data_IF_286264244889
#
_entry.id   IF_286264244889
#
_cell.length_a   1.000
_cell.length_b   1.000
_cell.length_c   1.000
_cell.angle_alpha   90.00
_cell.angle_beta   90.00
_cell.angle_gamma   90.00
#
_symmetry.space_group_name_H-M   'P 1'
#
loop_
_entity.id
_entity.type
_entity.pdbx_description
1 polymer ?
#
# COMPACT_ATOMS: atom_id res chain seq x y z
N UNK A 1 0.81 0.05 9.57
CA UNK A 1 0.30 1.48 8.41
C UNK A 1 -0.52 0.92 7.35
N UNK A 2 -1.40 1.72 7.33
CA UNK A 2 -2.37 1.53 5.83
C UNK A 2 -2.98 2.84 5.48
N UNK A 3 -3.23 2.87 3.95
CA UNK A 3 -4.24 3.83 3.42
C UNK A 3 -5.20 2.85 2.91
N UNK A 4 -6.64 3.24 3.77
CA UNK A 4 -7.91 2.68 3.03
C UNK A 4 -8.02 3.54 1.85
N UNK A 5 -8.17 2.87 0.71
CA UNK A 5 -8.45 3.62 -0.72
C UNK A 5 -9.92 3.48 -0.90
N UNK A 6 -10.72 4.23 -1.48
CA UNK A 6 -12.39 4.50 -1.86
C UNK A 6 -11.89 4.55 -3.06
N UNK A 7 -12.52 4.19 -4.31
CA UNK A 7 -12.07 4.31 -5.79
C UNK A 7 -13.23 3.96 -6.60
N UNK A 8 -13.76 4.54 -7.59
CA UNK A 8 -14.64 4.20 -8.64
C UNK A 8 -13.98 3.56 -9.68
N UNK A 9 -13.98 2.44 -9.71
CA UNK A 9 -13.60 1.29 -10.97
C UNK A 9 -14.07 2.02 -12.34
N UNK A 10 -15.27 2.82 -12.76
CA UNK A 10 -15.26 3.55 -13.86
C UNK A 10 -13.78 4.39 -14.21
N UNK A 11 -13.29 5.23 -13.51
CA UNK A 11 -12.45 6.06 -13.23
C UNK A 11 -10.73 5.76 -13.30
N UNK A 12 -11.14 5.04 -12.77
CA UNK A 12 -9.40 4.19 -12.20
C UNK A 12 -9.42 2.30 -11.84
N UNK A 13 -8.66 1.71 -12.40
CA UNK A 13 -8.88 0.13 -11.88
C UNK A 13 -7.78 0.40 -10.74
N UNK A 14 -8.19 -1.19 -10.47
CA UNK A 14 -7.46 -1.40 -9.18
C UNK A 14 -6.26 -2.15 -9.42
N UNK A 15 -6.04 -2.42 -10.74
CA UNK A 15 -4.34 -2.68 -11.83
C UNK A 15 -3.76 -1.38 -11.45
N UNK A 16 -4.18 -0.26 -12.20
CA UNK A 16 -3.44 0.87 -11.79
C UNK A 16 -3.04 1.15 -10.26
N UNK A 17 -3.71 1.40 -9.40
CA UNK A 17 -3.53 1.42 -8.24
C UNK A 17 -2.78 0.55 -7.63
N UNK A 18 -2.71 -0.41 -7.81
CA UNK A 18 -1.75 -1.33 -7.23
C UNK A 18 0.12 -1.17 -7.96
N UNK A 19 -0.33 -0.96 -9.40
CA UNK A 19 1.11 -0.59 -10.15
C UNK A 19 1.21 0.91 -9.30
N UNK A 20 1.16 1.82 -9.13
CA UNK A 20 1.45 3.20 -8.45
C UNK A 20 1.31 2.82 -6.98
N UNK A 21 0.92 1.55 -6.29
CA UNK A 21 1.63 1.10 -5.13
C UNK A 21 3.06 0.98 -5.04
N UNK A 22 3.37 -0.17 -5.78
CA UNK A 22 4.85 -0.72 -5.68
C UNK A 22 5.05 0.59 -6.97
N UNK A 23 5.23 0.93 -7.78
CA UNK A 23 5.95 2.26 -8.33
C UNK A 23 6.71 3.38 -6.99
N UNK A 24 5.81 3.46 -6.02
CA UNK A 24 6.08 4.21 -4.90
C UNK A 24 6.75 3.74 -3.47
N UNK A 25 6.52 2.25 -3.90
CA UNK A 25 7.33 1.45 -3.23
C UNK A 25 9.16 1.49 -3.07
N UNK A 26 9.55 2.12 -2.62
CA UNK A 26 11.28 2.19 -3.27
C UNK A 26 11.92 0.55 -3.41
N UNK A 27 11.60 -0.17 -2.53
CA UNK A 27 12.03 -1.79 -2.61
C UNK A 27 11.29 -2.65 -1.90
N UNK A 28 9.87 -3.18 -2.31
CA UNK A 28 9.26 -4.41 -2.41
C UNK A 28 9.67 -5.63 -1.69
N UNK A 29 11.21 -5.81 -1.70
CA UNK A 29 11.66 -7.09 -1.17
C UNK A 29 12.00 -6.85 0.50
N UNK A 30 11.92 -5.59 0.73
CA UNK A 30 12.29 -5.74 2.49
C UNK A 30 11.48 -5.82 3.41
N UNK A 31 11.51 -6.75 4.22
CA UNK A 31 10.85 -7.35 5.20
C UNK A 31 10.54 -6.63 6.20
N UNK A 32 9.31 -5.70 6.84
CA UNK A 32 8.89 -4.96 7.74
C UNK A 32 9.80 -3.68 7.92
N UNK A 33 9.79 -3.29 6.74
CA UNK A 33 10.65 -2.21 6.21
C UNK A 33 10.49 -1.28 4.87
N UNK A 34 10.33 -0.19 4.86
CA UNK A 34 10.43 0.78 4.00
C UNK A 34 10.95 1.97 3.44
N UNK A 35 12.00 2.26 2.84
CA UNK A 35 13.55 3.00 3.08
C UNK A 35 14.08 3.05 4.23
N UNK A 36 14.20 4.22 5.05
CA UNK A 36 14.76 3.72 6.29
C UNK A 36 13.58 3.81 7.54
N UNK A 37 12.54 3.60 7.61
CA UNK A 37 11.70 3.40 8.55
C UNK A 37 11.46 1.50 8.58
N UNK A 38 11.70 1.51 9.92
CA UNK A 38 11.82 -0.15 10.30
C UNK A 38 11.10 -0.59 11.03
N UNK A 39 9.88 -1.98 10.99
CA UNK A 39 9.35 -2.34 11.98
C UNK A 39 8.01 -2.89 10.94
N UNK A 40 7.03 -4.06 11.81
CA UNK A 40 6.17 -4.68 11.23
C UNK A 40 5.10 -3.60 10.89
N UNK A 41 4.83 -2.76 11.33
CA UNK A 41 3.76 -1.27 10.65
C UNK A 41 4.12 -1.11 9.20
N UNK A 42 5.66 -1.85 8.97
CA UNK A 42 6.23 -1.27 7.76
C UNK A 42 6.53 -2.34 6.36
N UNK A 43 5.64 -3.00 6.47
CA UNK A 43 5.37 -4.29 5.54
C UNK A 43 5.02 -3.67 4.71
N UNK A 44 5.40 -4.49 3.39
CA UNK A 44 4.48 -4.17 2.34
C UNK A 44 3.12 -4.72 2.15
N UNK A 45 2.12 -4.50 2.10
CA UNK A 45 0.81 -5.54 1.79
C UNK A 45 -0.68 -4.99 0.96
N UNK A 46 -1.16 -5.76 0.45
CA UNK A 46 -2.07 -5.65 -0.29
C UNK A 46 -3.08 -6.27 0.11
N UNK A 47 -4.09 -5.57 1.02
CA UNK A 47 -5.45 -5.56 1.77
C UNK A 47 -6.86 -5.60 0.70
N UNK A 48 -8.01 -6.67 0.73
CA UNK A 48 -8.46 -6.33 -0.25
C UNK A 48 -10.18 -6.75 0.51
N UNK A 49 -10.59 -5.83 0.49
CA UNK A 49 -12.98 -6.41 1.09
C UNK A 49 -13.16 -7.34 0.26
N UNK A 50 -13.16 -7.01 -1.03
CA UNK A 50 -14.01 -7.90 -1.91
C UNK A 50 -13.50 -9.23 -2.36
N UNK A 51 -14.09 -10.39 -2.00
CA UNK A 51 -13.06 -11.61 -2.84
C UNK A 51 -13.22 -11.49 -4.43
N UNK A 52 -13.77 -10.55 -5.15
CA UNK A 52 -13.34 -10.50 -6.15
C UNK A 52 -12.47 -9.31 -6.97
N UNK A 53 -11.19 -8.83 -5.58
CA UNK A 53 -10.59 -8.11 -5.72
C UNK A 53 -9.31 -8.98 -6.03
N UNK A 54 -9.42 -9.84 -5.00
CA UNK A 54 -8.44 -11.14 -4.35
C UNK A 54 -7.74 -11.77 -5.53
N UNK A 55 -7.94 -11.77 -6.76
CA UNK A 55 -7.54 -12.68 -7.86
C UNK A 55 -7.00 -10.99 -8.73
N UNK A 56 -7.46 -9.81 -8.40
CA UNK A 56 -6.28 -8.95 -9.06
C UNK A 56 -5.31 -8.38 -8.13
N UNK A 57 -5.65 -8.45 -6.98
CA UNK A 57 -3.94 -8.72 -6.06
C UNK A 57 -3.26 -9.37 -6.07
N UNK A 58 -3.48 -10.74 -6.32
CA UNK A 58 -2.32 -12.10 -6.83
C UNK A 58 -2.23 -11.26 -8.05
N UNK A 59 -2.87 -10.90 -8.90
CA UNK A 59 -2.39 -10.53 -10.15
C UNK A 59 -1.29 -9.57 -10.35
N UNK A 60 -1.52 -8.88 -9.38
CA UNK A 60 -0.70 -7.51 -9.35
C UNK A 60 0.87 -7.95 -8.23
N UNK A 61 0.59 -8.88 -7.54
CA UNK A 61 1.00 -9.32 -6.64
C UNK A 61 2.33 -10.37 -7.52
N UNK A 62 1.93 -11.02 -8.29
CA UNK A 62 2.85 -12.06 -9.60
C UNK A 62 3.79 -11.31 -10.33
N UNK A 63 2.82 -10.62 -10.84
CA UNK A 63 3.79 -9.24 -12.06
C UNK A 63 4.66 -8.50 -11.24
N UNK A 64 4.60 -8.09 -10.30
CA UNK A 64 5.58 -7.43 -9.59
C UNK A 64 7.00 -8.54 -9.02
N UNK A 65 6.76 -9.48 -8.52
CA UNK A 65 7.57 -10.49 -8.27
C UNK A 65 8.19 -11.46 -9.00
N UNK A 66 7.63 -11.32 -10.27
CA UNK A 66 7.82 -12.02 -11.40
C UNK A 66 9.37 -10.51 -11.97
N UNK A 67 9.55 -9.58 -11.91
CA UNK A 67 10.16 -8.47 -11.88
C UNK A 67 11.02 -8.51 -11.44
N UNK A 68 10.91 -8.89 -9.86
CA UNK A 68 12.10 -8.94 -8.91
C UNK A 68 13.16 -10.44 -9.22
N UNK A 69 12.06 -11.53 -9.02
CA UNK A 69 12.59 -12.36 -9.22
C UNK A 69 13.93 -12.82 -10.69
N UNK A 70 13.59 -11.93 -11.97
CA UNK A 70 14.36 -11.73 -12.63
C UNK A 70 16.06 -11.30 -11.98
N UNK A 71 15.91 -10.45 -11.61
CA UNK A 71 17.09 -10.02 -10.22
C UNK A 71 17.66 -10.82 -9.18
N UNK A 72 16.48 -12.15 -9.14
CA UNK A 72 16.93 -13.15 -8.24
C UNK A 72 16.96 -12.65 -6.28
N UNK A 73 15.48 -11.91 -6.71
CA UNK A 73 14.35 -10.97 -5.15
C UNK A 73 13.82 -11.47 -5.36
N UNK A 74 12.70 -11.75 -4.32
CA UNK A 74 11.39 -11.85 -3.90
C UNK A 74 10.79 -11.11 -3.36
N UNK A 75 9.42 -10.89 -4.12
CA UNK A 75 8.81 -9.59 -2.90
C UNK A 75 8.01 -10.40 -1.60
N UNK A 76 8.57 -9.27 -0.58
CA UNK A 76 7.71 -9.82 0.43
C UNK A 76 6.34 -8.99 0.66
N UNK A 77 5.70 -8.64 -0.33
CA UNK A 77 4.50 -8.29 -0.32
C UNK A 77 3.11 -8.95 0.31
N UNK A 78 2.86 -8.86 1.37
CA UNK A 78 1.50 -9.71 1.89
C UNK A 78 0.28 -9.17 1.04
N UNK A 79 -0.23 -10.39 0.43
CA UNK A 79 -1.60 -10.42 0.24
C UNK A 79 -2.83 -11.27 0.59
N UNK A 80 -3.72 -10.53 1.21
CA UNK A 80 -4.38 -10.40 2.49
C UNK A 80 -6.26 -10.22 2.54
N UNK A 81 -7.05 -10.78 2.99
CA UNK A 81 -8.51 -10.68 2.50
C UNK A 81 -8.57 -10.08 3.92
N UNK A 82 -9.48 -8.87 3.95
CA UNK A 82 -9.96 -7.95 5.47
C UNK A 82 -11.23 -8.35 5.46
N UNK A 83 -11.79 -9.24 5.13
CA UNK A 83 -13.42 -9.59 5.64
C UNK A 83 -13.08 -11.30 6.19
N UNK A 84 -12.05 -12.23 6.25
CA UNK A 84 -11.96 -13.43 6.78
C UNK A 84 -12.65 -13.76 8.22
N UNK A 85 -13.15 -14.71 8.52
CA UNK A 85 -12.87 -15.61 9.66
C UNK A 85 -12.14 -15.77 9.92
N UNK A 86 -11.72 -15.47 11.51
CA UNK A 86 -10.24 -16.39 12.33
C UNK A 86 -10.63 -18.09 11.84
N UNK A 87 -9.08 -18.08 11.61
CA UNK A 87 -8.55 -19.62 11.65
C UNK A 87 -8.02 -20.15 12.82
N UNK A 88 -7.85 -21.25 13.55
CA UNK A 88 -7.03 -22.14 14.46
C UNK A 88 -5.79 -21.49 14.27
N UNK A 89 -4.99 -20.68 13.56
CA UNK A 89 -3.67 -20.23 12.66
C UNK A 89 -3.58 -18.79 12.73
N UNK A 90 -5.08 -17.82 12.64
CA UNK A 90 -4.99 -16.49 12.31
C UNK A 90 -5.59 -15.69 13.68
N UNK A 91 -5.41 -14.31 13.34
CA UNK A 91 -5.29 -13.56 14.08
C UNK A 91 -7.06 -12.60 14.68
N UNK A 92 -7.62 -13.23 13.31
CA UNK A 92 -9.26 -12.75 12.78
C UNK A 92 -9.23 -11.81 12.01
N UNK A 93 -10.16 -11.01 11.43
CA UNK A 93 -10.22 -10.28 10.13
C UNK A 93 -9.42 -9.44 10.66
N UNK A 94 -8.15 -8.74 9.35
CA UNK A 94 -8.12 -6.87 9.36
C UNK A 94 -9.04 -6.49 9.56
N UNK A 95 -9.15 -5.77 10.42
CA UNK A 95 -9.86 -4.69 10.64
C UNK A 95 -9.16 -3.51 10.35
N UNK A 96 -9.44 -2.41 9.13
CA UNK A 96 -8.84 -1.11 9.32
C UNK A 96 -9.48 0.10 10.75
N UNK A 97 -8.16 0.71 11.09
CA UNK A 97 -7.99 1.48 12.11
C UNK A 97 -7.83 2.51 11.51
N UNK A 98 -8.81 3.91 11.67
CA UNK A 98 -8.53 4.95 10.97
C UNK A 98 -7.51 5.50 12.44
N UNK A 99 -6.31 5.73 11.53
CA UNK A 99 -4.74 6.68 12.46
C UNK A 99 -5.83 7.88 12.92
N UNK A 100 -4.92 8.66 13.90
CA UNK A 100 -6.00 10.66 14.43
C UNK A 100 -6.03 11.37 13.28
N UNK A 101 -6.45 12.17 13.64
CA UNK A 101 -6.85 13.65 12.48
C UNK A 101 -5.53 14.21 11.70
N UNK A 102 -4.41 13.67 12.89
CA UNK A 102 -3.08 14.75 12.39
C UNK A 102 -2.37 14.10 11.01
N UNK A 103 -2.44 12.81 11.18
CA UNK A 103 -2.00 11.35 10.24
C UNK A 103 -2.59 12.04 9.07
N UNK A 104 -3.80 12.25 8.52
CA UNK A 104 -4.63 12.27 7.57
C UNK A 104 -4.87 13.30 6.68
N UNK A 105 -4.28 13.53 5.39
CA UNK A 105 -3.21 14.29 4.82
C UNK A 105 -2.34 15.00 5.15
N UNK A 106 -1.58 14.33 6.17
CA UNK A 106 -0.27 14.78 6.43
C UNK A 106 0.53 15.89 5.66
N UNK A 107 1.07 15.21 4.53
CA UNK A 107 1.82 15.82 3.55
C UNK A 107 1.15 16.73 2.92
N UNK A 108 -0.18 16.90 2.29
CA UNK A 108 -1.14 18.17 1.62
C UNK A 108 -0.83 19.52 2.55
N UNK A 109 -0.97 18.94 4.46
CA UNK A 109 -1.23 19.82 5.06
C UNK A 109 0.33 20.46 5.86
N UNK A 110 1.57 20.32 5.03
CA UNK A 110 2.30 20.54 5.37
C UNK A 110 3.76 19.79 5.58
N UNK A 111 3.27 18.95 5.86
CA UNK A 111 4.06 17.45 6.74
C UNK A 111 5.08 17.86 7.73
N UNK A 112 6.44 17.75 8.12
CA UNK A 112 7.28 18.04 9.26
C UNK A 112 7.71 19.48 8.67
N UNK A 113 7.85 19.81 7.69
CA UNK A 113 8.59 21.14 7.54
C UNK A 113 7.69 21.94 7.31
N UNK A 114 6.64 22.00 7.59
CA UNK A 114 5.26 23.00 7.09
C UNK A 114 5.29 23.61 5.45
N UNK A 115 5.34 22.75 4.61
CA UNK A 115 5.80 22.80 3.09
C UNK A 115 4.60 21.87 2.50
N UNK A 116 3.66 22.44 1.88
CA UNK A 116 2.28 21.25 1.59
C UNK A 116 3.14 21.18 0.26
N UNK A 117 2.64 19.74 0.45
CA UNK A 117 2.43 18.50 -1.10
C UNK A 117 1.71 18.71 -1.61
N UNK A 118 1.06 18.87 -3.14
CA UNK A 118 0.03 19.14 -3.97
C UNK A 118 -0.37 17.68 -3.98
N UNK A 119 -1.72 17.48 -3.79
CA UNK A 119 -3.11 16.26 -3.65
C UNK A 119 -4.18 16.31 -4.73
N UNK A 120 -3.45 17.29 -5.49
CA UNK A 120 -4.34 17.36 -6.92
C UNK A 120 -4.09 16.23 -7.96
N UNK A 121 -5.49 15.66 -8.14
CA UNK A 121 -5.99 14.99 -9.28
C UNK A 121 -4.71 15.44 -10.52
N UNK A 122 -3.81 14.60 -11.21
CA UNK A 122 -2.67 14.50 -12.01
C UNK A 122 -1.24 15.65 -11.63
N UNK A 123 -1.05 15.40 -10.44
CA UNK A 123 -0.15 16.07 -9.66
C UNK A 123 1.20 15.52 -10.08
N UNK A 124 1.88 15.78 -11.05
CA UNK A 124 3.27 14.69 -11.19
C UNK A 124 4.59 15.31 -10.44
N UNK A 125 4.45 15.60 -9.46
CA UNK A 125 5.60 16.54 -8.24
C UNK A 125 6.03 15.26 -7.65
N UNK A 126 7.43 15.28 -7.37
CA UNK A 126 8.23 14.44 -6.49
C UNK A 126 7.26 14.31 -5.36
N UNK A 127 6.93 12.99 -4.52
CA UNK A 127 6.27 12.86 -3.08
C UNK A 127 7.49 13.27 -2.11
N UNK A 128 7.98 14.00 -1.33
CA UNK A 128 8.92 13.61 -0.51
C UNK A 128 8.07 13.10 1.24
N UNK A 129 9.01 12.19 1.09
CA UNK A 129 8.39 11.20 2.23
C UNK A 129 7.55 11.55 3.53
N UNK A 130 8.36 13.08 4.27
CA UNK A 130 8.30 13.44 5.81
C UNK A 130 7.76 15.31 5.28
N UNK A 131 8.01 15.55 4.38
CA UNK A 131 7.44 17.20 4.31
C UNK A 131 8.37 17.64 2.72
#
# INVERSE_FOLDING_TARGET
EACLVVYDPAVVTYARLAAVMFDRIPDPTMVNRVGKDRGSQYRTGLFVHAEGEMGRARRAYAVENRMWKSSGREVTTEVTSMTGTPTEMDDGPLLFWPAEEGHQRYLAKGGSYGRPQSDAVGCTDEVRCYG
#
